data_IF_263583057422
#
_entry.id   IF_263583057422
#
_cell.length_a   1.000
_cell.length_b   1.000
_cell.length_c   1.000
_cell.angle_alpha   90.00
_cell.angle_beta   90.00
_cell.angle_gamma   90.00
#
_symmetry.space_group_name_H-M   'P 1'
#
loop_
_entity.id
_entity.type
_entity.pdbx_description
1 polymer ?
#
# COMPACT_ATOMS: atom_id res chain seq x y z
N UNK A 1 14.02 -8.76 -28.45
CA UNK A 1 12.48 -8.52 -27.73
C UNK A 1 12.70 -7.24 -27.00
N UNK A 2 12.03 -6.12 -27.89
CA UNK A 2 11.46 -4.67 -27.19
C UNK A 2 10.91 -5.24 -26.22
N UNK A 3 11.40 -4.82 -24.95
CA UNK A 3 10.04 -4.44 -23.64
C UNK A 3 9.54 -3.63 -23.88
N UNK A 4 8.23 -3.36 -23.56
CA UNK A 4 7.65 -2.86 -23.81
C UNK A 4 7.63 -1.27 -22.44
N UNK A 5 8.03 -0.03 -22.91
CA UNK A 5 8.77 0.38 -22.09
C UNK A 5 7.37 1.40 -20.83
N UNK A 6 6.39 0.83 -20.66
CA UNK A 6 4.80 0.48 -19.88
C UNK A 6 4.80 -0.86 -18.57
N UNK A 7 6.32 -1.32 -18.75
CA UNK A 7 6.58 -2.39 -17.80
C UNK A 7 7.59 -2.38 -16.75
N UNK A 8 8.54 -0.98 -17.01
CA UNK A 8 9.67 -0.72 -16.62
C UNK A 8 9.31 0.16 -15.35
N UNK A 9 8.34 0.45 -15.19
CA UNK A 9 7.85 1.69 -14.19
C UNK A 9 6.95 0.49 -12.97
N UNK A 10 6.38 -0.64 -13.19
CA UNK A 10 5.64 -1.74 -11.92
C UNK A 10 7.12 -2.06 -10.94
N UNK A 11 8.43 -2.09 -11.59
CA UNK A 11 9.12 -3.14 -10.60
C UNK A 11 9.82 -2.68 -9.61
N UNK A 12 9.86 -0.95 -9.47
CA UNK A 12 10.35 -0.24 -9.04
C UNK A 12 9.89 0.14 -7.69
N UNK A 13 8.34 -0.05 -7.17
CA UNK A 13 7.64 0.46 -6.54
C UNK A 13 7.91 -1.06 -4.92
N UNK A 14 8.46 0.13 -3.55
CA UNK A 14 8.24 -0.70 -2.66
C UNK A 14 6.67 -1.09 -2.47
N UNK A 15 6.45 -1.97 -1.71
CA UNK A 15 5.14 -1.96 -1.29
C UNK A 15 4.81 -1.77 0.43
N UNK A 16 3.76 -1.36 0.76
CA UNK A 16 2.77 -1.32 1.98
C UNK A 16 1.97 -2.55 1.88
N UNK A 17 2.10 -3.17 3.20
CA UNK A 17 0.86 -4.37 3.63
C UNK A 17 0.29 -3.53 4.83
N UNK A 18 -1.06 -3.33 4.36
CA UNK A 18 -1.88 -3.31 5.48
C UNK A 18 -2.67 -4.91 5.82
N UNK A 19 -2.32 -5.09 6.97
CA UNK A 19 -3.15 -6.20 7.77
C UNK A 19 -4.54 -6.07 8.47
N UNK A 20 -5.58 -6.36 8.64
CA UNK A 20 -6.21 -6.48 9.44
C UNK A 20 -6.31 -7.42 10.82
N UNK A 21 -7.02 -7.19 12.06
CA UNK A 21 -6.69 -7.90 12.96
C UNK A 21 -7.97 -8.31 13.61
N UNK A 22 -8.65 -9.03 14.40
CA UNK A 22 -9.44 -9.32 14.68
C UNK A 22 -11.08 -9.67 14.14
N UNK A 23 -10.86 -9.49 12.61
CA UNK A 23 -12.02 -10.08 12.08
C UNK A 23 -12.01 -10.68 10.63
N UNK A 24 -12.50 -12.07 10.28
CA UNK A 24 -12.38 -12.24 9.03
C UNK A 24 -13.30 -11.49 8.21
N UNK A 25 -14.33 -10.58 8.34
CA UNK A 25 -14.93 -9.70 7.33
C UNK A 25 -14.18 -8.88 6.45
N UNK A 26 -14.65 -8.57 5.30
CA UNK A 26 -14.43 -7.42 4.42
C UNK A 26 -14.12 -6.07 5.54
N UNK A 27 -13.17 -4.96 5.09
CA UNK A 27 -13.21 -3.80 6.03
C UNK A 27 -12.75 -3.29 4.92
N UNK A 28 -13.67 -1.69 4.53
CA UNK A 28 -12.75 -0.72 4.01
C UNK A 28 -11.98 0.22 5.15
N UNK A 29 -10.68 0.49 4.13
CA UNK A 29 -9.80 0.79 5.06
C UNK A 29 -9.28 2.22 3.79
N UNK A 30 -9.58 3.43 4.94
CA UNK A 30 -8.68 4.42 4.38
C UNK A 30 -7.61 4.56 4.21
N UNK A 31 -6.54 4.73 3.38
CA UNK A 31 -5.17 5.34 3.80
C UNK A 31 -5.01 6.79 3.76
N UNK A 32 -4.23 7.42 4.55
CA UNK A 32 -4.09 9.04 4.15
C UNK A 32 -2.45 8.97 4.44
N UNK A 33 -1.67 9.67 3.62
CA UNK A 33 -0.07 9.94 3.84
C UNK A 33 -0.20 11.33 4.18
N UNK A 34 -0.08 11.19 5.78
CA UNK A 34 0.44 12.99 6.36
C UNK A 34 2.10 13.16 5.62
N UNK A 35 2.76 12.31 4.89
CA UNK A 35 4.10 12.57 4.59
C UNK A 35 4.25 12.47 3.39
N UNK A 36 3.92 13.46 1.95
CA UNK A 36 3.70 12.80 0.84
C UNK A 36 4.97 13.32 0.35
N UNK A 37 6.09 14.25 1.10
CA UNK A 37 7.32 14.78 0.44
C UNK A 37 8.24 13.27 0.69
N UNK A 38 8.22 12.33 1.21
CA UNK A 38 8.72 11.32 1.48
C UNK A 38 8.10 10.08 1.00
N UNK A 39 7.18 9.83 1.16
CA UNK A 39 6.80 8.63 0.21
C UNK A 39 5.45 8.78 -0.51
N UNK A 40 5.04 8.32 -1.91
CA UNK A 40 3.54 8.54 -2.27
C UNK A 40 3.06 7.43 -2.85
N UNK A 41 1.69 7.24 -2.18
CA UNK A 41 1.26 6.19 -2.57
C UNK A 41 0.66 6.34 -4.17
N UNK A 42 0.65 5.06 -4.81
CA UNK A 42 0.90 5.32 -6.46
C UNK A 42 -0.69 5.50 -7.35
N UNK A 43 -2.05 6.12 -6.25
CA UNK A 43 -3.22 6.48 -6.60
C UNK A 43 -3.40 7.67 -5.89
N UNK A 44 -2.32 8.45 -5.15
CA UNK A 44 -2.16 10.25 -4.53
C UNK A 44 -2.31 9.88 -3.53
N UNK A 45 -2.92 11.12 -2.39
CA UNK A 45 -2.19 11.11 -1.20
C UNK A 45 -3.46 10.19 -0.25
N UNK A 46 -3.90 10.07 -0.44
CA UNK A 46 -5.32 9.29 -0.23
C UNK A 46 -5.72 8.06 -1.10
N UNK A 47 -5.90 6.75 -0.15
CA UNK A 47 -5.99 5.40 -0.86
C UNK A 47 -7.07 5.03 0.15
N UNK A 48 -8.47 4.76 -1.14
CA UNK A 48 -9.47 3.54 -0.46
C UNK A 48 -9.12 1.81 -0.66
N UNK A 49 -9.05 1.27 0.40
CA UNK A 49 -9.13 -0.17 -0.52
C UNK A 49 -9.58 -1.21 0.84
N UNK A 50 -10.27 -1.96 -0.02
CA UNK A 50 -11.20 -2.87 0.54
C UNK A 50 -10.49 -4.29 1.27
N UNK A 51 -10.63 -4.82 2.36
CA UNK A 51 -9.82 -5.79 2.56
C UNK A 51 -10.54 -7.50 2.21
N UNK A 52 -9.55 -8.23 1.53
CA UNK A 52 -10.62 -9.60 0.83
C UNK A 52 -11.46 -10.01 1.99
N UNK A 53 -11.33 -10.09 3.11
CA UNK A 53 -11.67 -11.09 4.30
C UNK A 53 -10.77 -12.29 4.56
N UNK A 54 -11.38 -12.98 5.44
CA UNK A 54 -11.03 -14.61 5.15
C UNK A 54 -9.50 -14.45 6.37
N UNK A 55 -9.30 -15.48 6.06
CA UNK A 55 -7.86 -16.09 6.86
C UNK A 55 -6.57 -15.11 6.88
N UNK A 56 -6.51 -14.41 6.07
CA UNK A 56 -5.81 -13.64 5.47
C UNK A 56 -6.15 -12.60 4.87
N UNK A 57 -7.03 -11.48 6.07
CA UNK A 57 -7.54 -9.98 5.95
C UNK A 57 -6.28 -9.09 5.79
N UNK A 58 -5.71 -9.33 4.46
CA UNK A 58 -4.47 -8.02 3.87
C UNK A 58 -4.89 -7.78 2.60
N UNK A 59 -3.94 -6.39 3.05
CA UNK A 59 -4.09 -5.82 1.31
C UNK A 59 -2.67 -5.14 1.13
N UNK A 60 -2.24 -5.07 -0.52
CA UNK A 60 -0.66 -4.97 -0.57
C UNK A 60 -1.27 -3.12 -1.66
N UNK A 61 -0.28 -2.49 -1.47
CA UNK A 61 -0.37 -1.13 -1.70
C UNK A 61 0.77 -1.10 -2.44
N UNK A 62 1.19 -0.62 -3.30
CA UNK A 62 2.07 0.16 -4.29
C UNK A 62 2.24 1.63 -3.68
N UNK A 63 3.35 1.35 -3.24
CA UNK A 63 4.34 2.83 -2.85
C UNK A 63 5.50 3.45 -3.76
N UNK A 64 5.60 4.02 -4.00
CA UNK A 64 6.55 4.79 -4.03
C UNK A 64 7.72 5.76 -3.40
N UNK A 65 8.88 5.41 -2.99
CA UNK A 65 9.84 6.31 -2.51
C UNK A 65 10.15 7.59 -3.33
N UNK A 66 10.58 8.57 -2.41
CA UNK A 66 10.63 9.69 -2.95
C UNK A 66 12.27 10.56 -2.32
N UNK A 67 12.37 10.00 -0.97
CA UNK A 67 13.78 10.22 -0.17
C UNK A 67 14.20 9.13 0.13
N UNK A 68 15.55 9.16 0.14
CA UNK A 68 16.71 7.75 0.60
C UNK A 68 16.13 7.72 2.12
N UNK A 69 16.31 6.60 2.31
CA UNK A 69 16.46 6.43 3.93
C UNK A 69 15.48 5.05 4.32
N UNK A 70 15.71 5.07 5.64
CA UNK A 70 14.78 3.56 6.14
C UNK A 70 13.64 3.96 6.95
N UNK A 71 12.21 3.17 6.15
CA UNK A 71 11.17 3.54 6.71
C UNK A 71 10.34 2.31 6.87
N UNK A 72 9.74 2.44 8.20
CA UNK A 72 8.55 1.29 8.76
C UNK A 72 7.54 2.27 8.40
N UNK A 73 6.37 1.41 7.85
CA UNK A 73 5.11 1.56 7.42
C UNK A 73 4.14 0.59 8.10
N UNK A 74 3.94 0.93 9.44
CA UNK A 74 2.79 0.19 9.56
C UNK A 74 1.41 0.76 9.78
N UNK A 75 0.52 -0.10 9.41
CA UNK A 75 -0.88 0.27 9.63
C UNK A 75 -1.51 -0.84 10.12
N UNK A 76 -2.09 -1.44 11.34
CA UNK A 76 -3.09 -2.00 11.99
C UNK A 76 -4.06 -0.97 12.17
N UNK A 77 -5.36 -1.79 12.05
CA UNK A 77 -6.72 -1.70 11.92
C UNK A 77 -7.06 -2.82 12.57
N UNK A 78 -7.51 -1.88 13.97
CA UNK A 78 -8.67 -3.07 15.19
C UNK A 78 -9.67 -2.55 14.94
N UNK A 79 -10.66 -4.15 15.18
CA UNK A 79 -12.16 -3.73 15.39
C UNK A 79 -12.23 -4.90 16.51
#
# INVERSE_FOLDING_TARGET
MQQDPREAGRDNLSKLVVKVLGTSNKVNVRLTNNTPDVLKIQRGNEMLVTTPGGANNSVVVGVQRLKKGAYNVEAVIEQ
#
